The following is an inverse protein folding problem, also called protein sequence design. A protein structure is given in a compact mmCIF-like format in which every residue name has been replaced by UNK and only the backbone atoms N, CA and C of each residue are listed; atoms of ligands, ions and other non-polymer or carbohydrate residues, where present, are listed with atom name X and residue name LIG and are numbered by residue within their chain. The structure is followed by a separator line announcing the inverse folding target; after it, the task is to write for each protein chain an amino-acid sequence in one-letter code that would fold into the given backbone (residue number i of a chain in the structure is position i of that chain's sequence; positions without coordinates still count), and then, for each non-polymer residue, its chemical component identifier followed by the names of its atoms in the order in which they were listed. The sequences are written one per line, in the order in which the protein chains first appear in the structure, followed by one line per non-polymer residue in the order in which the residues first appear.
data_IF_672951766945
#
_entry.id   IF_672951766945
#
_cell.length_a   1.000
_cell.length_b   1.000
_cell.length_c   1.000
_cell.angle_alpha   90.00
_cell.angle_beta   90.00
_cell.angle_gamma   90.00
#
_symmetry.space_group_name_H-M   'P 1'
#
loop_
_entity.id
_entity.type
_entity.pdbx_description
1 polymer ?
#
# COMPACT_ATOMS: atom_id res chain seq x y z
N UNK A 1 -20.32 -23.26 -31.03
CA UNK A 1 -20.15 -22.94 -30.54
C UNK A 1 -18.79 -22.59 -30.01
N UNK A 2 -18.37 -21.46 -29.84
CA UNK A 2 -16.44 -21.52 -30.16
C UNK A 2 -15.85 -20.86 -28.81
N UNK A 3 -15.59 -22.36 -28.29
CA UNK A 3 -15.25 -21.88 -27.05
C UNK A 3 -13.45 -21.26 -26.74
N UNK A 4 -13.15 -21.41 -27.89
CA UNK A 4 -11.79 -21.11 -27.96
C UNK A 4 -11.21 -19.54 -28.14
N UNK A 5 -11.92 -18.90 -28.53
CA UNK A 5 -12.01 -17.14 -29.02
C UNK A 5 -12.07 -16.73 -27.66
N UNK A 6 -13.27 -17.43 -26.85
CA UNK A 6 -13.30 -17.17 -25.31
C UNK A 6 -12.31 -16.82 -23.85
N UNK A 7 -11.66 -18.08 -24.57
CA UNK A 7 -10.31 -18.08 -23.42
C UNK A 7 -9.21 -17.51 -23.88
N UNK A 8 -8.70 -17.31 -24.87
CA UNK A 8 -8.19 -16.09 -25.44
C UNK A 8 -8.10 -14.80 -25.00
N UNK A 9 -10.00 -14.31 -25.07
CA UNK A 9 -10.11 -12.83 -25.01
C UNK A 9 -10.06 -12.56 -23.58
N UNK A 10 -10.23 -13.70 -22.67
CA UNK A 10 -9.96 -13.80 -21.40
C UNK A 10 -8.81 -13.44 -20.87
N UNK A 11 -7.50 -14.41 -21.11
CA UNK A 11 -6.17 -14.51 -21.18
C UNK A 11 -5.33 -13.07 -21.17
N UNK A 12 -5.77 -12.11 -22.80
CA UNK A 12 -5.56 -10.97 -23.13
C UNK A 12 -5.80 -10.03 -21.98
N UNK A 13 -7.30 -10.23 -21.50
CA UNK A 13 -7.87 -8.98 -20.77
C UNK A 13 -7.01 -9.18 -19.00
N UNK A 14 -6.74 -10.52 -18.90
CA UNK A 14 -5.84 -10.75 -17.29
C UNK A 14 -4.79 -10.26 -17.84
N UNK A 15 -4.12 -10.45 -18.87
CA UNK A 15 -2.70 -9.96 -19.12
C UNK A 15 -2.74 -8.26 -18.98
N UNK A 16 -3.79 -7.71 -20.08
CA UNK A 16 -3.80 -6.56 -19.88
C UNK A 16 -3.89 -5.14 -18.51
N UNK A 17 -4.87 -6.15 -17.56
CA UNK A 17 -4.94 -5.91 -16.74
C UNK A 17 -3.77 -5.80 -15.22
N UNK A 18 -3.45 -6.59 -15.41
CA UNK A 18 -1.78 -7.03 -15.11
C UNK A 18 -0.87 -5.84 -15.22
N UNK A 19 -0.93 -5.76 -16.62
CA UNK A 19 0.20 -4.77 -17.20
C UNK A 19 0.00 -3.54 -16.44
N UNK A 20 -1.44 -2.81 -16.52
CA UNK A 20 -2.26 -1.80 -16.21
C UNK A 20 -2.24 -1.98 -14.90
N UNK A 21 -1.66 -2.74 -13.72
CA UNK A 21 -1.80 -2.82 -12.35
C UNK A 21 -0.12 -2.57 -11.68
N UNK A 22 0.42 -3.52 -12.68
CA UNK A 22 2.11 -3.28 -12.25
C UNK A 22 2.48 -2.18 -12.61
N UNK A 23 2.06 -1.23 -13.82
CA UNK A 23 2.13 -0.08 -13.96
C UNK A 23 2.06 1.15 -12.92
N UNK A 24 0.45 1.43 -12.35
CA UNK A 24 0.03 1.83 -11.03
C UNK A 24 0.46 1.55 -10.01
N UNK A 25 1.12 0.04 -9.60
CA UNK A 25 2.16 -0.20 -8.47
C UNK A 25 3.20 0.38 -8.59
N UNK A 26 3.88 0.10 -9.52
CA UNK A 26 5.67 0.76 -10.07
C UNK A 26 4.87 2.80 -9.60
N UNK A 27 4.21 3.47 -9.92
CA UNK A 27 4.58 4.48 -9.82
C UNK A 27 3.87 4.80 -8.32
N UNK A 28 3.05 4.31 -8.02
CA UNK A 28 2.59 4.48 -6.10
C UNK A 28 3.70 4.08 -5.50
N UNK A 29 4.34 3.19 -5.72
CA UNK A 29 5.88 2.49 -5.02
C UNK A 29 7.20 3.90 -4.99
N UNK A 30 7.09 4.38 -6.17
CA UNK A 30 8.14 5.42 -6.12
C UNK A 30 7.63 6.24 -5.34
N UNK A 31 6.41 6.86 -5.33
CA UNK A 31 5.53 7.62 -4.77
C UNK A 31 5.68 7.35 -3.04
N UNK A 32 5.57 6.11 -2.42
CA UNK A 32 5.99 5.57 -1.68
C UNK A 32 6.97 5.38 -0.68
N UNK A 33 8.24 5.48 -1.57
CA UNK A 33 9.67 5.11 -1.31
C UNK A 33 9.86 7.02 -1.15
N UNK A 34 9.43 7.96 -1.47
CA UNK A 34 9.58 9.35 -1.36
C UNK A 34 8.93 9.57 0.02
N UNK A 35 8.01 9.11 0.10
CA UNK A 35 7.24 9.18 1.38
C UNK A 35 8.10 8.55 2.66
N UNK A 36 8.46 7.29 2.28
CA UNK A 36 9.70 6.83 3.38
C UNK A 36 10.55 7.52 3.62
N UNK A 37 11.35 8.09 2.51
CA UNK A 37 12.59 8.86 2.57
C UNK A 37 12.15 9.98 3.33
N UNK A 38 11.29 10.76 3.21
CA UNK A 38 10.75 12.03 3.86
C UNK A 38 10.11 11.78 5.76
N UNK A 39 9.79 10.90 5.78
CA UNK A 39 9.87 10.37 7.02
C UNK A 39 10.84 10.54 8.03
N UNK A 40 11.74 9.45 7.32
CA UNK A 40 13.16 9.30 8.02
C UNK A 40 13.99 10.88 7.38
N UNK A 41 13.63 11.43 7.22
CA UNK A 41 14.56 13.05 6.71
C UNK A 41 15.41 12.71 6.38
N UNK A 42 15.67 11.81 5.18
CA UNK A 42 16.72 10.89 4.18
C UNK A 42 18.17 10.32 4.27
N UNK A 43 17.59 9.67 6.17
CA UNK A 43 18.10 8.93 6.92
C UNK A 43 17.77 7.78 7.15
N UNK A 44 19.04 6.19 6.36
CA UNK A 44 18.06 4.86 6.59
C UNK A 44 17.87 4.96 7.95
N UNK A 45 16.48 4.36 8.13
CA UNK A 45 16.32 3.78 9.81
C UNK A 45 16.70 2.38 9.55
N UNK A 46 17.07 1.76 8.60
CA UNK A 46 17.23 0.56 8.42
C UNK A 46 16.35 -0.38 7.57
N UNK A 47 16.35 -1.81 7.01
CA UNK A 47 15.27 -2.65 6.47
C UNK A 47 14.19 -2.46 6.70
N UNK A 48 13.94 -3.27 8.23
CA UNK A 48 13.21 -3.68 8.43
C UNK A 48 11.80 -2.34 9.10
N UNK A 49 12.67 -1.34 9.52
CA UNK A 49 11.22 0.16 9.63
C UNK A 49 10.92 0.70 8.26
N UNK A 50 11.50 0.85 7.31
CA UNK A 50 11.63 0.96 6.06
C UNK A 50 10.69 0.72 5.81
N UNK A 51 10.71 -0.79 5.20
CA UNK A 51 9.75 -1.86 5.06
C UNK A 51 8.51 -2.18 4.99
N UNK A 52 8.33 -1.91 6.97
CA UNK A 52 7.40 -2.07 7.47
C UNK A 52 6.25 -0.48 7.28
N UNK A 53 6.89 0.54 7.23
CA UNK A 53 6.39 1.78 6.89
C UNK A 53 5.69 1.49 5.45
N UNK A 54 7.00 1.32 4.37
CA UNK A 54 5.91 1.09 3.04
C UNK A 54 5.02 -0.07 2.91
N UNK A 55 5.20 -0.78 3.39
CA UNK A 55 3.74 -1.92 4.18
C UNK A 55 2.29 -1.12 4.60
N UNK A 56 2.88 -0.38 5.51
CA UNK A 56 1.37 0.40 5.85
C UNK A 56 1.01 1.27 4.94
N UNK A 57 1.72 2.34 4.07
CA UNK A 57 1.20 2.36 3.19
C UNK A 57 0.19 2.18 2.22
N UNK A 58 1.02 0.72 1.55
CA UNK A 58 0.42 0.10 1.05
C UNK A 58 -1.26 -0.28 1.69
N UNK A 59 -1.05 -0.56 3.01
CA UNK A 59 -2.65 -0.95 3.93
C UNK A 59 -3.26 0.32 3.81
N UNK A 60 -3.02 1.32 3.37
CA UNK A 60 -3.34 2.55 3.67
C UNK A 60 -4.35 2.94 2.33
N UNK A 61 -3.57 2.47 1.38
CA UNK A 61 -4.21 2.36 -0.17
C UNK A 61 -4.81 1.36 -0.28
N UNK A 62 -4.84 0.46 0.24
CA UNK A 62 -5.88 -0.85 0.20
C UNK A 62 -7.49 -0.04 0.82
N UNK A 63 -7.43 0.09 1.86
CA UNK A 63 -8.44 0.50 2.52
C UNK A 63 -9.05 1.65 1.78
N UNK A 64 -7.92 2.92 1.82
CA UNK A 64 -9.01 3.77 0.50
C UNK A 64 -9.53 3.21 -0.53
N UNK A 65 -8.97 2.69 -0.97
CA UNK A 65 -9.69 1.60 -2.16
C UNK A 65 -11.08 0.97 -1.76
N UNK A 66 -10.75 0.01 -0.99
CA UNK A 66 -11.89 -1.03 -0.20
C UNK A 66 -13.22 -0.29 0.13
N UNK A 67 -12.90 0.55 1.09
CA UNK A 67 -14.24 1.54 1.42
C UNK A 67 -14.42 2.70 0.64
N UNK A 68 -13.87 3.24 -0.49
CA UNK A 68 -14.53 4.16 -1.36
C UNK A 68 -14.10 5.38 -0.59
N UNK A 69 -12.87 5.57 0.07
CA UNK A 69 -13.05 6.78 0.80
C UNK A 69 -12.22 7.89 -0.02
N UNK A 70 -11.52 7.97 -1.29
CA UNK A 70 -10.93 8.38 -2.03
C UNK A 70 -12.14 9.58 -2.73
N UNK A 71 -13.55 8.49 -3.17
CA UNK A 71 -14.95 8.87 -3.29
C UNK A 71 -15.23 10.09 -2.32
N UNK A 72 -15.45 9.57 -0.88
CA UNK A 72 -16.05 10.18 -0.31
C UNK A 72 -15.37 11.82 0.61
N UNK A 73 -13.68 11.16 0.71
CA UNK A 73 -12.74 12.34 0.88
C UNK A 73 -11.73 12.72 -0.15
N UNK A 74 -12.68 13.99 -1.11
CA UNK A 74 -11.56 14.59 -1.92
C UNK A 74 -9.56 14.18 -1.08
N UNK A 75 -9.30 13.33 -1.98
CA UNK A 75 -7.50 13.35 -2.05
C UNK A 75 -7.16 12.87 -0.66
N UNK A 76 -7.86 11.76 0.28
CA UNK A 76 -7.68 11.47 1.12
C UNK A 76 -6.18 10.36 0.98
N UNK A 77 -5.06 10.46 1.65
CA UNK A 77 -3.98 9.84 1.58
C UNK A 77 -3.70 8.54 2.30
N UNK A 78 -3.12 7.32 1.26
CA UNK A 78 -2.91 6.03 2.17
C UNK A 78 -2.74 6.57 4.33
N UNK A 79 -2.02 7.37 4.54
CA UNK A 79 -1.86 7.58 5.88
C UNK A 79 -2.89 8.34 6.40
N UNK A 80 -2.99 9.33 5.87
CA UNK A 80 -5.25 9.31 6.88
C UNK A 80 -6.10 8.36 6.69
N UNK A 81 -5.69 7.43 5.46
CA UNK A 81 -6.48 6.33 5.33
C UNK A 81 -6.55 5.63 6.40
N UNK A 82 -5.53 5.10 6.99
CA UNK A 82 -4.86 4.46 8.63
C UNK A 82 -5.36 4.92 9.48
N UNK A 83 -5.20 5.99 9.80
CA UNK A 83 -6.05 6.92 10.82
C UNK A 83 -7.11 6.91 10.60
N UNK A 84 -8.01 6.85 9.68
CA UNK A 84 -9.51 7.17 10.07
C UNK A 84 -10.12 5.81 10.01
N UNK A 85 -9.13 4.41 9.34
CA UNK A 85 -9.29 3.43 9.86
C UNK A 85 -9.54 2.99 11.79
N UNK A 86 -8.54 3.52 11.96
CA UNK A 86 -8.30 3.67 13.74
C UNK A 86 -9.47 4.24 14.11
N UNK A 87 -9.71 5.53 13.73
CA UNK A 87 -10.72 5.98 14.37
C UNK A 87 -12.25 5.33 14.18
N UNK A 88 -12.46 4.47 13.08
CA UNK A 88 -13.66 3.86 13.02
C UNK A 88 -14.00 2.55 13.71
N UNK A 89 -12.54 2.34 14.06
CA UNK A 89 -12.29 0.96 14.94
C UNK A 89 -12.65 1.32 16.63
N UNK A 90 -11.57 2.29 16.75
CA UNK A 90 -12.07 2.09 18.28
C UNK A 90 -12.85 3.63 18.69
N UNK A 91 -13.14 3.93 17.94
CA UNK A 91 -13.57 5.38 18.46
C UNK A 91 -13.27 6.74 19.28
N UNK A 92 -13.93 7.01 20.31
CA UNK A 92 -13.56 8.23 21.08
C UNK A 92 -12.31 7.69 22.09
N UNK A 93 -12.27 6.23 21.83
CA UNK A 93 -11.53 5.60 22.57
C UNK A 93 -10.08 5.73 22.70
N UNK A 94 -9.28 6.49 21.58
CA UNK A 94 -8.18 6.58 20.69
C UNK A 94 -8.02 8.10 21.11
N UNK A 95 -7.40 8.17 22.29
CA UNK A 95 -7.11 9.92 22.76
C UNK A 95 -6.21 10.92 21.61
N UNK A 96 -5.44 10.11 21.44
CA UNK A 96 -4.20 10.76 20.45
C UNK A 96 -3.53 9.47 19.25
N UNK A 97 -4.13 9.57 18.00
CA UNK A 97 -3.73 9.03 16.87
C UNK A 97 -2.43 9.22 16.42
N UNK A 98 -2.27 10.78 16.56
CA UNK A 98 -0.91 11.30 16.28
C UNK A 98 0.20 11.02 16.80
N UNK A 99 0.22 10.93 17.86
CA UNK A 99 1.19 10.25 18.91
C UNK A 99 1.43 8.96 18.60
N UNK A 100 0.67 8.28 18.16
CA UNK A 100 1.21 6.30 18.19
C UNK A 100 2.37 6.57 16.83
N UNK A 101 3.24 5.68 17.32
CA UNK A 101 4.57 5.45 16.96
C UNK A 101 3.98 4.12 15.61
N UNK A 102 4.94 3.81 14.42
CA UNK A 102 4.37 3.14 13.35
C UNK A 102 3.97 1.76 13.75
N UNK A 103 4.66 1.02 14.87
CA UNK A 103 4.60 0.15 15.44
C UNK A 103 3.46 -0.33 16.10
N UNK A 104 2.95 0.76 16.83
CA UNK A 104 1.40 0.53 17.45
C UNK A 104 0.36 0.70 16.90
N UNK A 105 0.68 1.99 15.98
CA UNK A 105 -0.45 1.86 14.92
C UNK A 105 -0.68 0.48 13.98
N UNK A 106 0.33 -0.14 13.52
CA UNK A 106 0.60 -1.25 12.80
C UNK A 106 -0.53 -2.81 13.68
N UNK A 107 -0.07 -3.09 15.34
CA UNK A 107 -0.17 -3.25 15.91
C UNK A 107 -2.16 -3.31 16.08
N UNK A 108 -2.71 -2.28 16.18
CA UNK A 108 -3.58 -1.32 16.37
C UNK A 108 -4.81 -1.99 14.94
N UNK A 109 -3.83 -2.05 14.05
CA UNK A 109 -4.05 -2.60 12.40
C UNK A 109 -4.68 -3.68 12.26
N UNK A 110 -4.28 -4.74 12.94
CA UNK A 110 -3.94 -6.61 12.73
C UNK A 110 -5.00 -6.99 11.81
N UNK A 111 -6.55 -6.26 12.51
CA UNK A 111 -7.78 -6.65 12.21
C UNK A 111 -7.97 -6.40 10.50
N UNK A 112 -7.44 -5.30 10.20
CA UNK A 112 -7.13 -4.96 8.65
C UNK A 112 -6.17 -5.46 8.05
N UNK A 113 -5.06 -5.61 8.34
CA UNK A 113 -3.99 -6.59 7.77
C UNK A 113 -4.15 -8.01 7.66
N UNK A 114 -5.36 -8.62 8.61
CA UNK A 114 -5.97 -9.67 8.20
C UNK A 114 -6.79 -9.99 7.10
N UNK A 115 -7.33 -8.39 7.01
CA UNK A 115 -8.53 -8.52 5.50
C UNK A 115 -7.82 -8.37 4.36
N UNK A 116 -6.53 -7.36 4.76
CA UNK A 116 -6.00 -6.85 2.97
C UNK A 116 -5.25 -8.99 2.74
N UNK A 117 -4.44 -9.48 3.80
CA UNK A 117 -3.72 -10.61 3.53
C UNK A 117 -5.13 -11.28 2.73
N UNK A 118 -6.28 -11.35 3.38
CA UNK A 118 -7.99 -12.48 2.94
C UNK A 118 -8.27 -12.11 1.25
N UNK A 119 -7.63 -10.92 0.90
CA UNK A 119 -8.37 -10.48 0.09
C UNK A 119 -7.54 -11.10 -1.71
N UNK A 120 -8.49 -12.02 -1.86
CA UNK A 120 -7.70 -12.79 -3.25
C UNK A 120 -8.12 -11.30 -4.39
N UNK A 121 -8.89 -10.62 -4.40
CA UNK A 121 -8.44 -9.57 -5.85
C UNK A 121 -6.96 -8.70 -5.55
N UNK A 122 -6.75 -8.60 -4.39
CA UNK A 122 -5.59 -7.85 -3.88
C UNK A 122 -3.83 -8.61 -3.90
N UNK A 123 -4.64 -10.29 -4.36
CA UNK A 123 -3.22 -11.27 -4.04
C UNK A 123 -2.04 -10.89 -5.28
N UNK A 124 -2.43 -10.85 -6.30
CA UNK A 124 -1.34 -10.24 -7.28
C UNK A 124 -0.56 -9.28 -7.15
N UNK A 125 -1.23 -8.02 -6.52
CA UNK A 125 -0.80 -6.96 -6.07
C UNK A 125 -0.21 -6.87 -4.83
N UNK A 126 -0.21 -7.67 -4.33
CA UNK A 126 0.55 -8.26 -2.77
C UNK A 126 1.95 -8.88 -3.45
N UNK A 127 1.64 -9.59 -4.18
CA UNK A 127 3.04 -10.43 -4.78
C UNK A 127 4.18 -9.31 -5.59
N UNK A 128 3.55 -8.61 -6.12
CA UNK A 128 4.35 -7.28 -6.37
C UNK A 128 4.83 -6.35 -6.05
N UNK A 129 3.59 -5.97 -4.55
CA UNK A 129 4.39 -4.91 -3.64
C UNK A 129 5.45 -5.67 -2.88
N UNK A 130 5.22 -7.04 -2.50
CA UNK A 130 6.02 -7.73 -1.87
C UNK A 130 7.75 -7.98 -2.92
N UNK A 131 7.92 -8.05 -3.76
CA UNK A 131 8.58 -8.04 -4.84
C UNK A 131 8.87 -6.33 -5.40
N UNK A 132 8.48 -5.46 -4.94
CA UNK A 132 9.18 -4.32 -5.15
C UNK A 132 9.75 -3.80 -3.77
N UNK A 133 9.75 -3.99 -2.52
CA UNK A 133 10.04 -4.35 -1.11
C UNK A 133 11.95 -4.65 -1.27
N UNK A 134 12.01 -5.26 -2.11
CA UNK A 134 13.13 -5.96 -2.40
C UNK A 134 14.31 -5.11 -2.91
N UNK A 135 13.75 -3.67 -3.13
CA UNK A 135 13.99 -2.52 -3.97
C UNK A 135 15.21 -1.72 -2.70
N UNK A 136 14.21 -1.60 -1.20
CA UNK A 136 14.57 -0.74 -0.33
C UNK A 136 15.81 -1.95 0.57
N UNK A 137 15.90 -3.68 0.06
CA UNK A 137 16.91 -3.79 0.77
C UNK A 137 18.22 -3.20 0.33
N UNK A 138 18.36 -2.07 -0.68
CA UNK A 138 19.63 -1.97 -1.28
C UNK A 138 19.33 -0.39 -1.28
N UNK A 139 18.54 -0.10 -0.35
CA UNK A 139 18.40 1.43 0.01
C UNK A 139 19.99 2.34 -0.26
N UNK A 140 20.20 3.25 -1.16
CA UNK A 140 21.84 4.13 -0.88
C UNK A 140 21.01 5.27 -0.42
N UNK A 141 21.71 6.33 -0.37
CA UNK A 141 21.53 7.49 -0.11
C UNK A 141 21.88 8.60 -1.32
N UNK A 142 21.01 8.34 -1.96
CA UNK A 142 21.26 8.42 -3.37
C UNK A 142 19.96 8.12 -4.63
N UNK A 143 18.78 7.63 -3.93
CA UNK A 143 17.70 7.36 -4.38
C UNK A 143 17.51 8.90 -4.73
N UNK A 144 18.30 9.76 -5.18
CA UNK A 144 17.31 10.91 -6.05
C UNK A 144 16.33 10.61 -7.04
N UNK A 145 14.85 11.37 -6.95
CA UNK A 145 13.70 11.02 -7.77
C UNK A 145 14.79 11.73 -8.92
N UNK A 146 15.30 11.03 -9.99
CA UNK A 146 15.42 11.32 -11.00
C UNK A 146 14.39 11.34 -12.50
N UNK A 147 13.73 12.58 -12.20
CA UNK A 147 13.21 12.77 -13.60
C UNK A 147 12.08 11.23 -14.08
#
# INVERSE_FOLDING_TARGET
MNTNENWRDEHERKYQQWESDKAVISDKSRTFYALVAEKYHGVYPGPVLAQQYFRMLWLGEYLRQKYNWHHQFHGISPQMALKYALIKQYGEKITDIDALTQEEMSLALTDYWSEFIADKTWKSKRDAIEKALDSLDFWSPGFNSVA
#
